data_IF_209589166471
#
_entry.id   IF_209589166471
#
_cell.length_a   1.000
_cell.length_b   1.000
_cell.length_c   1.000
_cell.angle_alpha   90.00
_cell.angle_beta   90.00
_cell.angle_gamma   90.00
#
_symmetry.space_group_name_H-M   'P 1'
#
loop_
_entity.id
_entity.type
_entity.pdbx_description
1 polymer ?
#
# COMPACT_ATOMS: atom_id res chain seq x y z
N UNK A 1 4.75 -16.60 1.13
CA UNK A 1 3.94 -15.63 0.57
C UNK A 1 3.73 -14.43 -0.69
N UNK A 2 3.99 -14.43 -1.33
CA UNK A 2 4.67 -13.65 -2.32
C UNK A 2 4.35 -12.24 -1.74
N UNK A 3 4.85 -11.31 -2.02
CA UNK A 3 5.13 -9.64 -1.71
C UNK A 3 6.10 -8.75 -2.38
N UNK A 4 5.24 -7.81 -3.30
CA UNK A 4 5.91 -6.87 -3.80
C UNK A 4 5.76 -5.50 -3.25
N UNK A 5 6.54 -4.70 -3.49
CA UNK A 5 6.26 -2.97 -3.26
C UNK A 5 5.69 -2.58 -4.90
N UNK A 6 4.71 -1.67 -4.60
CA UNK A 6 4.41 -1.06 -5.78
C UNK A 6 3.96 0.59 -5.49
N UNK A 7 4.29 1.42 -6.54
CA UNK A 7 4.38 2.54 -6.08
C UNK A 7 3.56 3.24 -7.64
N UNK A 8 2.95 4.34 -7.04
CA UNK A 8 2.05 4.88 -8.38
C UNK A 8 2.63 5.89 -8.91
N UNK A 9 3.61 6.18 -8.51
CA UNK A 9 4.19 7.46 -9.67
C UNK A 9 6.07 7.67 -8.84
N UNK A 10 6.68 8.10 -9.29
CA UNK A 10 8.04 8.63 -9.40
C UNK A 10 9.38 7.20 -8.99
N UNK A 11 8.49 6.06 -9.12
CA UNK A 11 9.50 5.33 -8.29
C UNK A 11 8.59 3.48 -9.29
N UNK A 12 9.96 2.29 -9.65
CA UNK A 12 10.04 1.41 -9.93
C UNK A 12 9.60 0.58 -8.67
N UNK A 13 8.87 -0.94 -9.15
CA UNK A 13 7.78 -1.20 -9.88
C UNK A 13 6.69 -0.73 -9.93
N UNK A 14 5.90 0.00 -10.94
CA UNK A 14 4.59 0.44 -10.88
C UNK A 14 3.58 -0.75 -10.46
N UNK A 15 2.66 -0.54 -10.07
CA UNK A 15 1.47 -1.44 -9.51
C UNK A 15 1.40 -2.30 -11.01
N UNK A 16 0.91 -2.22 -12.40
CA UNK A 16 0.90 -3.08 -12.82
C UNK A 16 2.02 -4.40 -12.84
N UNK A 17 3.56 -3.72 -12.80
CA UNK A 17 4.56 -4.39 -13.14
C UNK A 17 4.57 -5.27 -11.83
N UNK A 18 4.63 -4.55 -10.42
CA UNK A 18 4.17 -5.61 -9.56
C UNK A 18 3.08 -6.70 -9.24
N UNK A 19 1.74 -6.74 -10.12
CA UNK A 19 1.22 -7.34 -10.12
C UNK A 19 1.07 -8.57 -10.58
N UNK A 20 2.13 -7.88 -12.39
CA UNK A 20 2.90 -8.83 -13.27
C UNK A 20 3.72 -10.07 -13.25
N UNK A 21 4.54 -9.25 -12.04
CA UNK A 21 5.65 -10.14 -11.23
C UNK A 21 4.85 -11.16 -10.55
N UNK A 22 3.99 -10.89 -9.63
CA UNK A 22 3.28 -11.38 -8.43
C UNK A 22 2.41 -12.59 -9.53
N UNK A 23 1.60 -12.52 -10.67
CA UNK A 23 0.75 -13.42 -11.59
C UNK A 23 1.63 -14.34 -12.02
N UNK A 24 2.97 -14.09 -12.23
CA UNK A 24 3.80 -14.67 -13.12
C UNK A 24 4.66 -15.53 -12.24
N UNK A 25 4.50 -15.28 -10.68
CA UNK A 25 4.83 -16.21 -9.87
C UNK A 25 3.83 -17.39 -9.22
N UNK A 26 2.37 -17.52 -9.76
CA UNK A 26 1.63 -18.45 -9.68
C UNK A 26 0.79 -17.66 -8.60
N UNK A 27 0.36 -16.56 -8.33
CA UNK A 27 -0.10 -15.73 -7.39
C UNK A 27 -1.89 -15.52 -8.49
N UNK A 28 -2.93 -16.26 -7.97
CA UNK A 28 -4.31 -16.31 -8.01
C UNK A 28 -5.27 -15.56 -7.07
N UNK A 29 -4.59 -14.84 -6.23
CA UNK A 29 -5.04 -13.83 -5.42
C UNK A 29 -4.28 -12.99 -5.11
N UNK A 30 -4.30 -11.44 -5.19
CA UNK A 30 -3.54 -10.26 -4.96
C UNK A 30 -4.47 -9.36 -4.17
N UNK A 31 -3.99 -8.98 -2.89
CA UNK A 31 -4.47 -8.15 -1.88
C UNK A 31 -3.59 -7.04 -1.87
N UNK A 32 -3.88 -5.41 -2.54
CA UNK A 32 -3.35 -3.79 -2.58
C UNK A 32 -3.66 -3.84 -1.28
N UNK A 33 -2.47 -3.57 -0.26
CA UNK A 33 -2.62 -2.47 0.56
C UNK A 33 -2.14 -1.40 0.40
N UNK A 34 -3.27 -0.58 0.47
CA UNK A 34 -2.31 1.11 0.68
C UNK A 34 -1.62 1.50 1.46
N UNK A 35 -0.12 2.10 1.42
CA UNK A 35 0.88 2.58 2.03
C UNK A 35 0.57 3.84 2.60
N UNK A 36 -0.57 4.40 2.66
CA UNK A 36 -1.05 6.02 2.97
C UNK A 36 -1.38 6.19 4.44
N UNK A 37 -0.63 7.39 5.06
CA UNK A 37 -0.92 7.63 6.68
C UNK A 37 -2.01 8.76 6.13
N UNK A 38 -1.99 9.16 5.16
CA UNK A 38 -3.33 10.58 5.26
C UNK A 38 -3.68 10.14 3.20
N UNK A 39 -4.99 11.09 3.12
CA UNK A 39 -5.51 10.88 1.95
C UNK A 39 -4.81 12.09 1.10
N UNK A 40 -3.95 11.62 0.26
CA UNK A 40 -3.52 12.41 -0.69
C UNK A 40 -4.88 11.81 -1.86
N UNK A 41 -5.62 13.23 -2.24
CA UNK A 41 -6.92 12.89 -3.31
C UNK A 41 -6.51 12.13 -4.39
N UNK A 42 -5.25 12.63 -4.71
CA UNK A 42 -4.50 11.70 -6.33
C UNK A 42 -4.32 10.25 -6.31
N UNK A 43 -4.20 9.91 -4.90
CA UNK A 43 -4.05 8.58 -4.96
C UNK A 43 -5.01 7.39 -4.41
N UNK A 44 -6.34 8.30 -3.97
CA UNK A 44 -7.10 7.46 -3.24
C UNK A 44 -8.39 7.51 -4.72
N UNK A 45 -8.64 8.31 -5.38
CA UNK A 45 -8.90 8.40 -6.91
C UNK A 45 -8.35 7.43 -8.04
N UNK A 46 -6.78 7.64 -8.32
CA UNK A 46 -6.19 7.07 -9.07
C UNK A 46 -6.28 5.45 -8.75
N UNK A 47 -6.30 4.91 -7.36
CA UNK A 47 -6.19 3.41 -6.84
C UNK A 47 -6.80 2.83 -7.84
N UNK A 48 -8.07 2.83 -7.48
CA UNK A 48 -9.80 1.80 -8.26
C UNK A 48 -9.50 1.85 -9.47
N UNK A 49 -9.13 2.99 -10.75
CA UNK A 49 -9.20 3.05 -11.23
C UNK A 49 -7.77 1.85 -12.08
N UNK A 50 -6.47 1.97 -11.72
CA UNK A 50 -5.39 1.23 -11.55
C UNK A 50 -5.47 -0.05 -11.62
N UNK A 51 -6.28 -0.33 -10.42
CA UNK A 51 -6.63 -1.89 -10.31
C UNK A 51 -7.78 -2.97 -10.54
N UNK A 52 -8.80 -2.06 -11.28
CA UNK A 52 -9.96 -2.18 -12.86
C UNK A 52 -9.16 -2.38 -13.83
N UNK A 53 -7.95 -1.60 -14.36
CA UNK A 53 -7.00 -2.46 -15.08
C UNK A 53 -6.54 -3.25 -14.95
N UNK A 54 -5.94 -3.52 -13.88
CA UNK A 54 -4.94 -5.10 -13.66
C UNK A 54 -6.26 -6.33 -13.38
N UNK A 55 -7.90 -5.82 -13.08
CA UNK A 55 -8.65 -7.10 -12.93
C UNK A 55 -9.05 -7.66 -15.11
N UNK A 56 -8.97 -6.58 -15.67
CA UNK A 56 -9.08 -6.80 -16.79
C UNK A 56 -7.79 -7.05 -17.84
N UNK A 57 -6.30 -7.33 -16.97
CA UNK A 57 -5.09 -7.52 -18.05
C UNK A 57 -5.28 -8.92 -17.11
N UNK A 58 -5.46 -9.42 -15.68
CA UNK A 58 -5.21 -10.67 -15.19
C UNK A 58 -6.71 -11.38 -14.84
N UNK A 59 -7.50 -11.61 -15.64
CA UNK A 59 -9.00 -12.10 -15.51
C UNK A 59 -8.71 -13.46 -14.91
N UNK A 60 -7.58 -13.96 -14.76
CA UNK A 60 -7.66 -15.07 -13.95
C UNK A 60 -7.08 -15.12 -12.35
N UNK A 61 -6.56 -13.84 -12.13
CA UNK A 61 -6.18 -13.07 -10.53
C UNK A 61 -7.26 -12.48 -9.99
N UNK A 62 -7.78 -12.96 -8.64
CA UNK A 62 -8.74 -12.14 -7.93
C UNK A 62 -8.34 -10.78 -7.07
N UNK A 63 -8.57 -10.17 -7.64
CA UNK A 63 -7.79 -8.29 -6.93
C UNK A 63 -8.52 -8.15 -5.81
N UNK A 64 -8.37 -7.78 -4.57
CA UNK A 64 -8.46 -7.47 -3.23
C UNK A 64 -8.01 -5.66 -2.92
N UNK A 65 -8.93 -4.75 -2.46
CA UNK A 65 -7.83 -3.52 -2.33
C UNK A 65 -8.55 -3.36 -0.47
N UNK A 66 -7.31 -3.09 0.02
CA UNK A 66 -7.67 -2.83 1.69
C UNK A 66 -7.96 -1.12 1.59
N UNK A 67 -8.24 -1.20 3.07
CA UNK A 67 -8.20 0.25 3.67
C UNK A 67 -6.47 0.66 3.58
N UNK A 68 -6.66 1.83 3.34
CA UNK A 68 -5.05 2.52 3.81
C UNK A 68 -4.88 2.26 4.56
N UNK A 69 -3.42 2.40 5.42
CA UNK A 69 -2.63 1.80 6.59
C UNK A 69 -3.31 3.13 7.79
N UNK A 70 -2.94 4.38 7.47
CA UNK A 70 -3.54 5.33 8.03
C UNK A 70 -5.07 5.78 8.70
N UNK A 71 -5.86 4.26 8.31
CA UNK A 71 -6.71 4.14 8.69
C UNK A 71 -7.52 2.79 9.77
N UNK A 72 -5.90 2.39 10.31
CA UNK A 72 -6.05 1.03 11.06
C UNK A 72 -6.12 1.76 12.27
N UNK A 73 -6.77 1.21 13.08
CA UNK A 73 -6.42 1.27 14.94
C UNK A 73 -5.09 1.41 15.54
N UNK A 74 -4.32 0.09 14.54
CA UNK A 74 -2.79 -0.48 15.84
C UNK A 74 -2.08 0.78 14.96
N UNK A 75 -2.03 1.65 13.60
CA UNK A 75 -1.32 2.85 13.44
C UNK A 75 -1.54 4.02 14.22
N UNK A 76 -2.75 4.04 14.31
CA UNK A 76 -3.06 5.83 15.13
C UNK A 76 -2.66 5.22 16.33
N UNK A 77 -2.99 4.19 17.08
CA UNK A 77 -2.16 4.00 18.42
C UNK A 77 -0.53 4.20 18.22
N UNK A 78 0.09 3.48 17.51
CA UNK A 78 1.54 3.77 17.21
C UNK A 78 1.91 5.30 17.62
N UNK A 79 1.08 5.85 15.89
CA UNK A 79 1.49 7.37 16.24
C UNK A 79 1.20 8.05 17.72
N UNK A 80 0.35 8.03 18.21
CA UNK A 80 0.38 8.27 19.38
C UNK A 80 1.24 7.85 20.62
N UNK A 81 2.03 6.67 20.70
CA UNK A 81 2.63 6.27 21.70
C UNK A 81 4.04 6.97 20.97
N UNK A 82 4.48 7.32 19.68
CA UNK A 82 4.93 7.84 19.16
C UNK A 82 5.18 9.60 19.74
N UNK A 83 4.46 10.00 19.80
CA UNK A 83 3.87 11.24 19.90
C UNK A 83 4.03 11.68 21.48
N UNK A 84 3.48 10.79 22.30
CA UNK A 84 3.86 10.75 24.03
C UNK A 84 5.53 10.29 24.50
N UNK A 85 5.90 9.88 23.19
CA UNK A 85 7.41 8.91 23.72
C UNK A 85 8.65 10.51 24.00
N UNK A 86 8.55 10.74 24.98
CA UNK A 86 9.24 12.21 25.50
C UNK A 86 10.98 11.98 25.49
N UNK A 87 11.22 10.30 25.39
CA UNK A 87 12.34 9.86 25.35
C UNK A 87 13.45 10.51 24.47
N UNK A 88 13.07 10.98 23.22
CA UNK A 88 14.04 11.50 22.05
C UNK A 88 14.44 12.90 22.18
N UNK A 89 13.91 13.65 23.69
CA UNK A 89 14.11 15.15 24.05
C UNK A 89 15.01 15.46 24.78
N UNK A 90 16.13 14.45 24.88
CA UNK A 90 17.29 14.71 25.88
C UNK A 90 18.56 15.23 24.99
N UNK A 91 18.97 17.08 24.76
CA UNK A 91 19.89 17.40 23.94
C UNK A 91 21.33 16.75 24.95
N UNK A 92 21.86 16.18 24.32
CA UNK A 92 23.39 15.57 24.55
C UNK A 92 24.25 16.92 24.82
N UNK A 93 24.22 16.85 26.08
CA UNK A 93 25.41 18.08 26.56
C UNK A 93 26.39 17.61 26.22
#
# INVERSE_FOLDING_TARGET
MLVQCAYLELCEPTLAQAADLLAQQGATHITVVPMFLGTGKHAREDLPVLVEQLRLRHTSVHFAVQGAIGEDNRMTALMAEIACDTSATTPSL
#
